data_IF_071894552754
#
_entry.id   IF_071894552754
#
_cell.length_a   1.000
_cell.length_b   1.000
_cell.length_c   1.000
_cell.angle_alpha   90.00
_cell.angle_beta   90.00
_cell.angle_gamma   90.00
#
_symmetry.space_group_name_H-M   'P 1'
#
loop_
_entity.id
_entity.type
_entity.pdbx_description
1 polymer ?
#
# COMPACT_ATOMS: atom_id res chain seq x y z
N UNK A 1 -14.65 14.81 -36.82
CA UNK A 1 -14.33 14.25 -35.43
C UNK A 1 -13.99 15.03 -34.46
N UNK A 2 -15.28 15.54 -33.41
CA UNK A 2 -15.63 16.10 -32.35
C UNK A 2 -14.03 16.65 -31.66
N UNK A 3 -14.42 18.14 -31.03
CA UNK A 3 -13.33 18.35 -29.92
C UNK A 3 -13.70 17.80 -28.60
N UNK A 4 -14.29 17.00 -28.62
CA UNK A 4 -14.07 16.60 -26.77
C UNK A 4 -12.80 15.05 -26.98
N UNK A 5 -12.59 14.85 -28.55
CA UNK A 5 -11.54 13.78 -28.51
C UNK A 5 -10.05 14.42 -28.51
N UNK A 6 -9.87 15.70 -29.00
CA UNK A 6 -8.44 16.88 -28.74
C UNK A 6 -8.34 16.81 -27.56
N UNK A 7 -9.25 17.52 -26.48
CA UNK A 7 -9.58 17.70 -25.21
C UNK A 7 -9.12 16.20 -24.11
N UNK A 8 -9.49 15.31 -24.38
CA UNK A 8 -8.46 13.89 -24.09
C UNK A 8 -7.06 13.46 -24.44
N UNK A 9 -7.00 13.83 -25.37
CA UNK A 9 -5.34 13.86 -26.15
C UNK A 9 -4.42 15.01 -25.44
N UNK A 10 -5.04 16.32 -25.36
CA UNK A 10 -4.11 17.12 -24.47
C UNK A 10 -4.11 16.31 -22.93
N UNK A 11 -4.77 16.03 -21.94
CA UNK A 11 -5.00 15.97 -20.89
C UNK A 11 -3.82 14.51 -20.69
N UNK A 12 -3.96 13.71 -21.32
CA UNK A 12 -2.99 12.65 -20.89
C UNK A 12 -1.58 12.72 -21.29
N UNK A 13 -1.40 13.51 -22.32
CA UNK A 13 -0.10 13.94 -22.90
C UNK A 13 0.30 14.86 -21.38
N UNK A 14 -0.17 15.82 -20.81
CA UNK A 14 0.15 16.58 -19.84
C UNK A 14 0.71 16.02 -18.33
N UNK A 15 -0.76 14.68 -17.85
CA UNK A 15 -0.35 13.95 -16.98
C UNK A 15 1.00 12.95 -17.29
N UNK A 16 2.00 12.79 -18.43
CA UNK A 16 2.91 11.67 -18.91
C UNK A 16 3.91 13.33 -19.20
N UNK A 17 3.72 13.61 -18.99
CA UNK A 17 4.91 15.71 -18.92
C UNK A 17 5.04 15.77 -17.46
N UNK A 18 4.47 16.04 -16.78
CA UNK A 18 4.35 16.54 -15.65
C UNK A 18 4.77 15.00 -14.49
N UNK A 19 4.29 13.78 -14.62
CA UNK A 19 5.17 12.70 -14.00
C UNK A 19 6.88 12.60 -14.57
N UNK A 20 6.77 12.42 -16.01
CA UNK A 20 8.54 12.35 -16.54
C UNK A 20 9.05 13.30 -15.71
N UNK A 21 8.51 14.46 -16.28
CA UNK A 21 9.68 15.40 -14.94
C UNK A 21 9.84 15.64 -14.26
N UNK A 22 8.92 14.86 -13.62
CA UNK A 22 9.36 14.51 -11.80
C UNK A 22 10.01 13.25 -11.71
N UNK A 23 10.70 12.51 -12.69
CA UNK A 23 11.34 11.06 -13.11
C UNK A 23 12.55 11.26 -12.88
N UNK A 24 13.26 9.86 -12.55
CA UNK A 24 14.97 10.23 -13.08
C UNK A 24 15.01 10.06 -14.42
N UNK A 25 14.45 9.09 -15.05
CA UNK A 25 14.11 8.96 -16.21
C UNK A 25 13.00 10.22 -17.63
N UNK A 26 14.36 10.09 -18.41
CA UNK A 26 13.84 11.08 -19.38
C UNK A 26 12.21 10.81 -20.74
N UNK A 27 11.96 9.32 -20.80
CA UNK A 27 11.39 8.43 -21.53
C UNK A 27 10.30 8.24 -20.39
N UNK A 28 8.88 8.22 -21.19
CA UNK A 28 7.61 8.16 -20.29
C UNK A 28 7.57 6.26 -19.95
N UNK A 29 7.91 5.77 -20.64
CA UNK A 29 7.90 4.57 -20.31
C UNK A 29 8.43 3.67 -19.54
N UNK A 30 10.06 4.22 -19.07
CA UNK A 30 10.80 4.19 -18.12
C UNK A 30 10.41 5.00 -16.73
N UNK A 31 10.29 6.00 -16.82
CA UNK A 31 9.50 6.93 -16.03
C UNK A 31 8.56 6.39 -14.97
N UNK A 32 7.15 5.52 -16.11
CA UNK A 32 6.06 5.33 -14.99
C UNK A 32 6.42 4.18 -14.24
N UNK A 33 7.61 3.67 -14.78
CA UNK A 33 7.88 2.02 -13.98
C UNK A 33 8.79 2.66 -12.32
N UNK A 34 8.80 3.94 -12.47
CA UNK A 34 9.74 4.35 -11.25
C UNK A 34 8.67 4.69 -10.30
N UNK A 35 7.29 4.60 -10.50
CA UNK A 35 6.25 4.94 -9.55
C UNK A 35 5.93 3.75 -8.80
N UNK A 36 4.98 3.93 -7.80
CA UNK A 36 4.62 2.95 -7.12
C UNK A 36 2.79 3.80 -6.16
N UNK A 37 2.20 2.94 -6.58
CA UNK A 37 0.97 3.46 -5.57
C UNK A 37 1.14 3.34 -4.42
N UNK A 38 1.34 4.57 -3.53
CA UNK A 38 1.43 4.62 -2.44
C UNK A 38 0.70 4.70 -1.32
N UNK A 39 -0.48 5.14 -1.71
CA UNK A 39 -1.89 5.48 -0.76
C UNK A 39 -2.95 5.85 -1.62
N UNK A 40 -4.21 5.33 -0.92
CA UNK A 40 -5.90 5.83 -1.60
C UNK A 40 -6.54 6.42 -0.70
N UNK A 41 -7.45 7.16 -0.77
CA UNK A 41 -8.20 7.76 -0.17
C UNK A 41 -9.60 8.52 -0.92
N UNK A 42 -10.90 8.67 0.03
CA UNK A 42 -11.52 9.96 -0.57
C UNK A 42 -11.46 11.05 -0.15
N UNK A 43 -11.02 12.25 -1.07
CA UNK A 43 -10.79 13.75 -0.43
C UNK A 43 -12.31 14.05 0.13
N UNK A 44 -12.25 14.81 1.01
CA UNK A 44 -13.50 15.54 1.87
C UNK A 44 -13.74 17.05 1.12
N UNK A 45 -12.85 17.64 0.20
CA UNK A 45 -12.60 18.93 -0.60
C UNK A 45 -12.31 18.48 -2.76
N UNK A 46 -13.15 18.64 -3.10
CA UNK A 46 -12.48 18.57 -4.81
C UNK A 46 -11.22 18.57 -4.81
N UNK A 47 -10.07 17.90 -5.26
CA UNK A 47 -8.89 18.37 -5.22
C UNK A 47 -8.81 18.24 -6.99
N UNK A 48 -7.38 18.60 -7.62
CA UNK A 48 -7.41 18.30 -9.10
C UNK A 48 -6.02 17.51 -9.43
N UNK A 49 -6.27 16.97 -10.69
CA UNK A 49 -5.48 15.91 -10.82
C UNK A 49 -3.87 16.41 -11.55
N UNK A 50 -3.22 15.50 -11.22
CA UNK A 50 -1.75 16.15 -12.33
C UNK A 50 -2.44 16.24 -14.13
N UNK A 51 -2.93 15.47 -14.52
CA UNK A 51 -3.65 15.59 -15.89
C UNK A 51 -4.82 17.59 -15.95
N UNK A 52 -4.87 17.94 -15.05
CA UNK A 52 -5.81 18.71 -14.96
C UNK A 52 -7.42 18.44 -14.76
N UNK A 53 -7.45 17.81 -14.80
CA UNK A 53 -9.00 17.07 -14.47
C UNK A 53 -9.32 17.22 -13.33
N UNK A 54 -10.38 17.94 -12.50
CA UNK A 54 -11.04 18.59 -11.47
C UNK A 54 -12.19 18.59 -12.27
N UNK A 55 -13.76 18.42 -10.77
CA UNK A 55 -13.14 17.41 -9.55
C UNK A 55 -12.74 16.53 -9.64
N UNK A 56 -11.46 15.58 -8.70
CA UNK A 56 -11.09 14.75 -8.43
C UNK A 56 -11.48 14.04 -6.94
N UNK A 57 -12.23 13.18 -6.18
CA UNK A 57 -12.40 12.89 -5.28
C UNK A 57 -11.75 11.42 -4.58
N UNK A 58 -11.75 10.68 -5.67
CA UNK A 58 -10.74 9.42 -5.69
C UNK A 58 -9.24 9.72 -5.64
N UNK A 59 -8.54 10.05 -4.63
CA UNK A 59 -7.12 10.45 -4.76
C UNK A 59 -6.51 8.90 -4.51
N UNK A 60 -5.31 9.04 -5.30
CA UNK A 60 -4.25 7.85 -5.32
C UNK A 60 -2.76 8.78 -5.37
N UNK A 61 -2.38 8.76 -3.72
CA UNK A 61 -0.74 8.96 -4.01
C UNK A 61 0.25 7.63 -4.29
N UNK A 62 1.11 8.47 -5.28
CA UNK A 62 1.84 8.03 -6.16
C UNK A 62 3.49 8.59 -5.62
N UNK A 63 4.23 7.22 -5.31
CA UNK A 63 5.32 7.73 -4.79
C UNK A 63 6.59 6.94 -5.69
N UNK A 64 7.73 7.57 -6.83
CA UNK A 64 8.72 7.48 -7.45
C UNK A 64 9.77 6.70 -6.42
N UNK A 65 10.24 5.37 -6.70
CA UNK A 65 10.70 4.74 -6.17
C UNK A 65 12.23 4.98 -6.09
N UNK A 66 13.26 6.47 -6.67
CA UNK A 66 14.37 6.31 -7.48
C UNK A 66 14.54 7.52 -6.80
N UNK A 67 13.67 8.56 -6.63
CA UNK A 67 13.81 10.43 -6.11
C UNK A 67 13.05 10.41 -5.09
N UNK A 68 12.76 9.59 -4.67
CA UNK A 68 11.62 9.63 -3.42
C UNK A 68 10.53 10.81 -3.57
N UNK A 69 10.49 11.28 -4.74
CA UNK A 69 9.15 12.38 -5.29
C UNK A 69 7.80 11.75 -5.09
N UNK A 70 6.92 12.63 -4.73
CA UNK A 70 5.43 11.71 -4.63
C UNK A 70 4.44 12.70 -5.34
N UNK A 71 3.51 12.12 -5.69
CA UNK A 71 2.58 13.01 -6.78
C UNK A 71 0.98 12.52 -6.08
N UNK A 72 0.00 13.51 -6.51
CA UNK A 72 -1.60 13.55 -6.01
C UNK A 72 -2.49 13.23 -7.74
N UNK A 73 -2.71 12.06 -7.83
CA UNK A 73 -3.32 12.06 -9.09
C UNK A 73 -5.30 11.19 -8.96
N UNK A 74 -5.96 11.67 -9.95
CA UNK A 74 -7.16 10.60 -9.76
C UNK A 74 -7.26 9.49 -10.04
N UNK A 75 -7.90 8.46 -9.29
CA UNK A 75 -7.84 7.09 -9.81
C UNK A 75 -8.40 6.57 -11.29
N UNK A 76 -8.79 6.93 -11.75
CA UNK A 76 -8.82 6.89 -13.35
C UNK A 76 -7.36 7.20 -14.20
N UNK A 77 -6.72 8.21 -13.37
CA UNK A 77 -5.66 8.49 -14.68
C UNK A 77 -4.33 7.50 -14.21
N UNK A 78 -4.58 6.88 -12.60
CA UNK A 78 -3.72 5.63 -12.14
C UNK A 78 -4.14 4.10 -12.95
N UNK A 79 -5.43 4.33 -13.24
CA UNK A 79 -5.91 2.77 -13.85
C UNK A 79 -5.72 2.86 -15.20
N UNK A 80 -6.03 4.23 -15.94
CA UNK A 80 -5.31 4.07 -17.43
C UNK A 80 -4.57 4.50 -17.92
N UNK A 81 -3.00 5.13 -17.11
CA UNK A 81 -1.82 5.43 -17.98
C UNK A 81 -0.92 4.80 -16.69
N UNK A 82 -0.78 4.59 -15.12
CA UNK A 82 0.14 4.14 -14.54
C UNK A 82 0.54 2.54 -14.49
N UNK A 83 -1.46 2.03 -15.01
CA UNK A 83 -1.68 1.16 -14.78
C UNK A 83 -1.70 0.38 -13.46
N UNK A 84 -1.77 0.78 -12.10
CA UNK A 84 -1.29 0.69 -10.59
C UNK A 84 -2.55 -0.14 -9.84
N UNK A 85 -3.33 -0.09 -10.77
CA UNK A 85 -4.86 -1.08 -10.31
C UNK A 85 -5.27 -0.68 -8.75
N UNK A 86 -5.56 0.34 -8.74
CA UNK A 86 -6.22 1.34 -7.51
C UNK A 86 -7.57 1.24 -7.34
N UNK A 87 -8.14 0.75 -8.59
CA UNK A 87 -9.92 0.40 -8.53
C UNK A 87 -9.99 -0.74 -8.00
N UNK A 88 -9.63 -1.71 -8.02
CA UNK A 88 -9.94 -2.93 -7.01
C UNK A 88 -9.47 -2.30 -5.40
N UNK A 89 -8.60 -1.78 -4.90
CA UNK A 89 -8.35 -1.22 -3.95
C UNK A 89 -9.60 -0.25 -3.32
N UNK A 90 -10.04 0.68 -4.04
CA UNK A 90 -11.70 1.72 -3.89
C UNK A 90 -12.32 0.71 -3.83
N UNK A 91 -12.87 -0.32 -4.67
CA UNK A 91 -14.00 -0.97 -4.58
C UNK A 91 -13.84 -1.86 -3.10
N UNK A 92 -13.04 -2.83 -2.58
CA UNK A 92 -12.83 -3.32 -1.62
C UNK A 92 -12.99 -2.78 -0.52
N UNK A 93 -12.85 -0.75 -0.25
CA UNK A 93 -12.74 -0.13 0.52
C UNK A 93 -14.26 0.28 0.80
N UNK A 94 -14.99 0.63 -0.66
CA UNK A 94 -16.66 0.99 -1.03
C UNK A 94 -17.29 -0.25 -0.15
N UNK A 95 -16.91 -1.54 -0.49
CA UNK A 95 -17.65 -2.76 0.33
C UNK A 95 -17.65 -2.86 1.43
N UNK A 96 -16.44 -2.87 2.10
CA UNK A 96 -16.33 -3.27 3.49
C UNK A 96 -16.79 -1.88 4.31
N UNK A 97 -17.11 -0.66 3.89
CA UNK A 97 -17.20 0.56 4.59
C UNK A 97 -18.92 0.29 4.38
N UNK A 98 -19.60 -0.32 3.71
CA UNK A 98 -20.78 -0.34 3.63
C UNK A 98 -20.91 -1.53 4.28
N UNK A 99 -20.46 -2.99 4.57
CA UNK A 99 -20.90 -3.89 4.88
C UNK A 99 -19.78 -4.55 5.67
N UNK A 100 -19.31 -4.11 6.51
CA UNK A 100 -17.88 -4.34 7.68
C UNK A 100 -17.28 -6.29 7.62
N UNK A 101 -19.04 -7.16 7.18
CA UNK A 101 -18.80 -8.58 7.19
C UNK A 101 -18.16 -8.92 5.92
N UNK A 102 -18.53 -8.07 5.18
CA UNK A 102 -17.48 -8.64 3.33
C UNK A 102 -16.24 -8.99 3.42
N UNK A 103 -15.37 -9.96 2.75
CA UNK A 103 -14.05 -9.57 2.42
C UNK A 103 -13.60 -8.47 1.60
N UNK A 104 -12.56 -8.14 2.38
CA UNK A 104 -11.80 -7.04 2.03
C UNK A 104 -11.00 -8.24 0.44
N UNK A 105 -10.53 -7.15 -0.60
CA UNK A 105 -9.29 -7.57 -1.38
C UNK A 105 -8.07 -7.93 -0.97
N UNK A 106 -6.94 -8.95 -1.42
CA UNK A 106 -5.73 -8.90 -1.10
C UNK A 106 -5.07 -8.25 -1.59
N UNK A 107 -5.05 -7.45 -2.39
CA UNK A 107 -4.36 -5.37 -2.75
C UNK A 107 -4.53 -5.08 -1.82
N UNK A 108 -5.82 -5.16 -1.20
CA UNK A 108 -5.89 -4.00 0.10
C UNK A 108 -5.50 -4.57 1.13
N UNK A 109 -5.21 -5.50 1.67
CA UNK A 109 -4.78 -6.06 2.52
C UNK A 109 -2.89 -6.05 2.25
N UNK A 110 -2.77 -6.12 1.20
CA UNK A 110 -0.83 -5.69 1.09
C UNK A 110 -0.94 -4.12 0.82
N UNK A 111 -1.42 -3.42 1.02
CA UNK A 111 -1.72 -1.93 1.03
C UNK A 111 -1.76 -1.60 2.18
N UNK A 112 -2.51 -2.23 2.84
CA UNK A 112 -2.55 -1.57 4.71
C UNK A 112 -1.18 -2.00 5.41
N UNK A 113 -0.90 -3.36 5.14
CA UNK A 113 -0.13 -4.13 5.82
C UNK A 113 1.77 -3.11 5.62
N UNK A 114 1.39 -2.66 3.96
CA UNK A 114 2.80 -1.99 3.83
C UNK A 114 2.95 -0.02 4.59
N UNK A 115 1.38 -0.01 4.43
CA UNK A 115 1.28 1.53 5.42
C UNK A 115 0.69 1.32 7.26
N UNK A 116 1.31 -0.24 7.41
CA UNK A 116 1.24 -0.48 8.98
C UNK A 116 -0.21 -0.06 9.68
N UNK A 117 -1.44 -0.25 8.42
CA UNK A 117 -2.54 -0.28 9.13
C UNK A 117 -3.11 -1.30 9.58
N UNK A 118 -2.46 -2.47 9.65
CA UNK A 118 -2.86 -2.96 10.04
C UNK A 118 -2.19 -4.51 10.10
N UNK A 119 -1.38 -5.32 11.49
CA UNK A 119 0.01 -5.94 11.84
C UNK A 119 0.04 -7.10 10.96
N UNK A 120 1.14 -7.62 10.67
CA UNK A 120 1.80 -8.44 10.06
C UNK A 120 0.40 -9.96 10.32
N UNK A 121 0.44 -10.19 11.86
CA UNK A 121 -0.61 -10.73 12.49
C UNK A 121 -1.82 -10.93 11.56
N UNK A 122 -2.72 -9.73 11.83
CA UNK A 122 -3.67 -9.43 11.40
C UNK A 122 -3.72 -9.63 9.74
N UNK A 123 -3.04 -9.81 9.07
CA UNK A 123 -2.95 -9.88 7.02
C UNK A 123 -2.67 -11.12 7.37
N UNK A 124 -1.85 -11.86 7.69
CA UNK A 124 -1.99 -13.47 7.56
C UNK A 124 -3.49 -13.98 8.47
N UNK A 125 -3.83 -13.66 9.18
CA UNK A 125 -5.27 -14.10 10.33
C UNK A 125 -6.38 -13.82 8.91
N UNK A 126 -6.07 -12.60 7.93
CA UNK A 126 -7.08 -12.36 7.38
C UNK A 126 -7.32 -13.39 5.94
N UNK A 127 -5.85 -13.62 5.40
CA UNK A 127 -5.76 -13.99 4.57
C UNK A 127 -6.21 -15.70 4.87
N UNK A 128 -5.94 -16.37 6.24
CA UNK A 128 -6.18 -18.20 5.89
C UNK A 128 -7.41 -18.20 6.63
N UNK A 129 -8.65 -17.03 6.46
CA UNK A 129 -9.35 -16.77 6.50
C UNK A 129 -10.41 -16.38 5.45
N UNK A 130 -9.88 -16.01 4.40
CA UNK A 130 -10.44 -15.40 3.39
C UNK A 130 -11.44 -16.26 2.98
N UNK A 131 -11.42 -17.62 2.55
CA UNK A 131 -11.84 -18.63 1.49
C UNK A 131 -12.41 -19.70 2.48
N UNK A 132 -12.75 -19.38 3.79
CA UNK A 132 -13.74 -20.63 4.81
C UNK A 132 -15.09 -20.05 4.40
N UNK A 133 -15.73 -21.04 3.93
CA UNK A 133 -16.94 -20.96 3.74
C UNK A 133 -18.05 -21.14 5.25
N UNK A 134 -17.40 -21.24 6.32
CA UNK A 134 -17.89 -21.19 7.70
C UNK A 134 -16.68 -20.14 8.55
N UNK A 135 -17.05 -18.91 9.06
CA UNK A 135 -16.01 -18.72 10.42
C UNK A 135 -17.00 -18.49 11.26
N UNK A 136 -16.44 -19.14 12.47
CA UNK A 136 -16.47 -18.66 13.94
C UNK A 136 -16.96 -17.57 14.43
N UNK A 137 -17.30 -17.44 15.22
CA UNK A 137 -17.92 -15.53 15.84
C UNK A 137 -16.53 -15.01 16.15
N UNK A 138 -15.94 -15.79 16.80
CA UNK A 138 -14.59 -14.86 17.46
C UNK A 138 -14.05 -14.34 15.85
N UNK A 139 -13.61 -15.48 14.82
CA UNK A 139 -13.09 -14.96 13.52
C UNK A 139 -13.74 -13.91 12.90
N UNK A 140 -15.41 -13.45 12.68
CA UNK A 140 -16.31 -12.65 12.27
C UNK A 140 -15.77 -11.69 13.09
N UNK A 141 -15.75 -11.27 13.85
CA UNK A 141 -15.43 -10.19 15.28
C UNK A 141 -14.34 -9.48 15.00
N UNK A 142 -12.98 -10.42 14.56
CA UNK A 142 -11.39 -10.39 14.60
C UNK A 142 -11.42 -9.35 12.64
N UNK A 143 -12.55 -10.23 12.07
CA UNK A 143 -12.44 -10.08 10.43
C UNK A 143 -13.29 -8.51 10.74
N UNK A 144 -14.05 -8.22 11.18
CA UNK A 144 -15.20 -7.20 11.25
C UNK A 144 -14.03 -5.91 11.60
N UNK A 145 -13.66 -6.08 12.99
CA UNK A 145 -12.06 -5.23 13.62
C UNK A 145 -11.18 -4.77 12.36
N UNK A 146 -10.59 -5.69 11.86
CA UNK A 146 -9.62 -5.22 10.90
C UNK A 146 -10.50 -4.95 9.84
N UNK A 147 -11.48 -4.76 9.11
CA UNK A 147 -11.99 -4.45 8.18
C UNK A 147 -12.90 -2.78 8.67
N UNK A 148 -12.79 -2.44 9.67
CA UNK A 148 -12.88 -1.11 9.87
C UNK A 148 -11.51 -0.17 10.09
N UNK A 149 -10.53 -1.15 10.27
CA UNK A 149 -9.08 0.11 9.89
C UNK A 149 -9.05 -0.20 8.72
N UNK A 150 -9.40 -0.68 7.87
CA UNK A 150 -9.17 -1.11 6.33
C UNK A 150 -10.37 -0.21 6.20
N UNK A 151 -11.26 0.58 6.13
CA UNK A 151 -12.47 1.43 5.47
C UNK A 151 -11.99 2.84 6.20
N UNK A 152 -11.22 2.71 7.27
CA UNK A 152 -10.30 4.10 7.62
C UNK A 152 -9.35 4.57 7.14
N UNK A 153 -9.04 3.45 6.54
CA UNK A 153 -7.49 3.73 5.41
C UNK A 153 -8.28 4.20 4.27
N UNK A 154 -8.93 4.19 3.52
CA UNK A 154 -9.62 4.71 2.56
C UNK A 154 -10.16 6.27 2.88
N UNK A 155 -10.20 7.27 3.87
CA UNK A 155 -10.25 8.26 4.88
C UNK A 155 -9.06 9.07 4.51
N UNK A 156 -9.49 10.47 4.15
CA UNK A 156 -8.31 11.58 4.13
C UNK A 156 -7.98 11.67 5.49
N UNK A 157 -8.76 11.39 6.52
CA UNK A 157 -7.95 11.89 7.57
C UNK A 157 -6.83 11.13 8.33
N UNK A 158 -6.64 9.77 7.69
CA UNK A 158 -6.21 8.56 8.07
C UNK A 158 -4.76 8.63 7.19
N UNK A 159 -4.79 9.12 5.87
CA UNK A 159 -3.49 9.06 4.65
C UNK A 159 -2.57 9.84 5.01
N UNK A 160 -2.95 10.91 5.67
CA UNK A 160 -1.86 12.11 6.02
C UNK A 160 -1.63 12.95 7.18
N UNK A 161 -1.67 12.23 8.48
CA UNK A 161 -1.19 12.59 9.91
C UNK A 161 0.05 13.37 9.27
N UNK A 162 0.55 14.71 9.09
CA UNK A 162 2.25 14.29 9.48
C UNK A 162 2.18 14.78 11.00
N UNK A 163 3.63 14.04 11.56
CA UNK A 163 3.88 14.11 13.29
C UNK A 163 4.35 15.67 13.28
N UNK A 164 4.16 15.99 14.22
CA UNK A 164 4.44 17.04 14.90
C UNK A 164 6.32 17.42 14.37
N UNK A 165 6.91 16.39 14.14
CA UNK A 165 8.52 16.66 13.43
C UNK A 165 8.54 17.09 12.06
N UNK A 166 7.59 16.63 11.73
CA UNK A 166 7.38 17.09 10.12
C UNK A 166 6.77 18.37 9.92
N UNK A 167 5.92 18.86 10.78
CA UNK A 167 5.27 20.17 10.50
C UNK A 167 6.88 21.01 10.92
N UNK A 168 7.73 21.01 12.06
CA UNK A 168 8.71 21.92 12.39
C UNK A 168 9.41 21.88 11.51
N UNK A 169 9.91 20.95 10.58
CA UNK A 169 10.86 20.54 9.80
C UNK A 169 10.36 21.58 8.26
N UNK A 170 9.06 21.41 8.25
CA UNK A 170 8.77 22.12 7.12
C UNK A 170 8.39 23.93 7.41
N UNK A 171 8.30 24.04 8.68
CA UNK A 171 8.33 25.32 9.09
C UNK A 171 9.68 25.73 9.41
N UNK A 172 10.73 24.97 9.78
CA UNK A 172 12.38 25.56 9.42
C UNK A 172 12.57 25.71 7.99
N UNK A 173 12.51 24.73 7.05
CA UNK A 173 12.92 24.83 5.29
C UNK A 173 11.55 26.00 4.90
N UNK A 174 10.85 26.67 5.46
CA UNK A 174 10.02 27.62 4.95
C UNK A 174 9.18 26.97 4.02
N UNK A 175 8.91 26.19 3.94
CA UNK A 175 7.45 25.15 3.19
C UNK A 175 6.24 25.89 3.46
N UNK A 176 5.94 25.93 5.27
CA UNK A 176 5.09 26.15 5.31
C UNK A 176 5.65 27.79 6.50
N UNK A 177 4.18 28.80 6.68
CA UNK A 177 4.24 29.73 7.73
C UNK A 177 4.11 29.60 8.96
N UNK A 178 4.63 30.72 9.94
CA UNK A 178 4.01 30.33 11.19
C UNK A 178 2.45 29.71 11.65
N UNK A 179 1.44 30.47 11.04
CA UNK A 179 0.31 30.63 10.91
C UNK A 179 -0.07 29.03 10.59
N UNK A 180 0.30 29.05 9.44
CA UNK A 180 0.40 27.00 9.07
C UNK A 180 0.65 26.42 9.78
N UNK A 181 1.84 26.41 10.29
CA UNK A 181 2.69 25.60 11.50
C UNK A 181 1.46 24.74 12.42
N UNK A 182 1.11 26.38 13.31
CA UNK A 182 0.36 26.39 14.56
C UNK A 182 -1.34 25.78 14.49
N UNK A 183 -1.70 25.62 12.86
CA UNK A 183 -2.97 24.78 12.31
C UNK A 183 -2.79 23.77 12.33
N UNK A 184 -1.86 23.28 11.54
CA UNK A 184 -0.77 22.19 11.16
C UNK A 184 -0.84 21.01 12.91
N UNK A 185 -0.48 21.44 13.31
CA UNK A 185 -0.15 20.79 14.91
C UNK A 185 -1.28 21.08 15.87
N UNK A 186 -2.73 21.44 15.51
CA UNK A 186 -3.64 21.66 16.26
C UNK A 186 -4.88 20.60 15.49
N UNK A 187 -4.84 20.70 14.05
CA UNK A 187 -5.75 20.05 13.51
C UNK A 187 -5.13 18.82 12.63
N UNK A 188 -4.36 18.46 12.68
CA UNK A 188 -3.52 17.17 11.91
C UNK A 188 -3.85 15.94 13.15
N UNK A 189 -3.66 16.31 14.10
CA UNK A 189 -4.20 15.00 15.04
C UNK A 189 -5.70 15.01 15.07
N UNK A 190 -6.85 15.71 14.48
CA UNK A 190 -7.96 16.07 15.15
C UNK A 190 -8.41 14.67 13.92
N UNK A 191 -9.69 13.97 14.88
CA UNK A 191 -10.41 12.94 13.96
C UNK A 191 -11.44 13.26 13.08
N UNK A 192 -12.19 14.75 13.84
CA UNK A 192 -12.95 15.36 13.21
C UNK A 192 -13.13 17.06 13.09
N UNK A 193 -12.91 17.65 11.41
CA UNK A 193 -12.66 18.81 11.73
C UNK A 193 -13.76 19.17 10.57
N UNK A 194 -13.75 20.52 10.34
CA UNK A 194 -14.94 21.10 9.52
C UNK A 194 -14.41 21.31 7.94
N UNK A 195 -15.18 21.55 7.21
CA UNK A 195 -14.71 20.98 5.64
C UNK A 195 -14.25 22.01 5.39
N UNK A 196 -13.93 23.76 5.72
CA UNK A 196 -12.87 24.91 5.78
C UNK A 196 -11.56 23.91 6.02
N UNK A 197 -11.66 23.64 7.29
CA UNK A 197 -10.18 23.23 7.88
C UNK A 197 -9.78 21.94 7.25
N UNK A 198 -10.38 21.51 6.08
CA UNK A 198 -9.62 20.06 5.10
C UNK A 198 -8.87 20.50 4.45
N UNK A 199 -9.56 21.51 3.81
CA UNK A 199 -9.09 22.01 2.49
C UNK A 199 -7.37 22.92 3.02
N UNK A 200 -7.52 23.46 4.43
CA UNK A 200 -6.22 23.98 4.76
C UNK A 200 -5.68 22.96 4.76
N UNK A 201 -5.53 21.98 5.79
CA UNK A 201 -5.08 20.65 6.08
C UNK A 201 -4.45 20.14 4.66
N UNK A 202 -5.10 20.03 3.21
CA UNK A 202 -4.81 19.76 1.90
C UNK A 202 -3.87 20.34 1.43
N UNK A 203 -3.98 21.74 1.49
CA UNK A 203 -3.22 22.73 0.87
C UNK A 203 -1.53 22.50 1.97
N UNK A 204 -1.93 22.55 3.07
CA UNK A 204 -0.30 22.18 3.81
C UNK A 204 0.16 21.07 3.29
N UNK A 205 -0.37 19.88 3.40
CA UNK A 205 -0.16 18.95 3.17
C UNK A 205 0.40 18.34 1.41
N UNK A 206 0.45 19.29 0.57
CA UNK A 206 0.31 19.59 -0.65
C UNK A 206 1.88 20.39 -0.53
N UNK A 207 2.05 21.22 -0.03
CA UNK A 207 3.20 22.28 -0.20
C UNK A 207 4.42 20.74 0.98
N UNK A 208 4.37 20.07 1.74
CA UNK A 208 4.77 19.56 2.56
C UNK A 208 5.38 18.53 1.83
N UNK A 209 4.81 18.01 1.21
CA UNK A 209 4.76 16.66 -0.50
C UNK A 209 5.83 16.90 -1.41
N UNK A 210 5.25 18.39 -2.23
CA UNK A 210 5.89 19.05 -2.75
C UNK A 210 7.39 18.93 -2.34
N UNK A 211 7.61 19.87 -0.80
CA UNK A 211 8.76 20.07 -0.54
C UNK A 211 9.89 18.75 -0.46
N UNK A 212 9.46 17.44 -0.52
CA UNK A 212 9.84 16.02 -0.28
C UNK A 212 9.61 15.60 1.30
N UNK A 213 9.21 16.45 2.17
CA UNK A 213 8.71 16.68 3.83
C UNK A 213 7.92 14.74 3.57
N UNK A 214 8.26 14.30 4.02
CA UNK A 214 7.54 12.97 3.52
C UNK A 214 7.12 12.70 5.40
N UNK A 215 5.47 12.04 5.15
CA UNK A 215 5.51 11.48 6.47
C UNK A 215 6.49 10.14 6.58
N UNK A 216 7.00 9.86 8.05
CA UNK A 216 7.41 8.35 8.53
C UNK A 216 6.24 7.47 8.28
N UNK A 217 5.91 6.79 6.67
CA UNK A 217 5.26 5.95 7.43
C UNK A 217 5.48 4.80 7.91
N UNK A 218 5.60 4.64 9.23
CA UNK A 218 6.24 3.08 10.25
C UNK A 218 6.91 2.38 9.11
N UNK A 219 8.22 2.70 9.23
CA UNK A 219 9.18 1.63 8.59
C UNK A 219 8.92 -0.02 8.38
N UNK A 220 8.03 -0.29 7.18
CA UNK A 220 7.36 -1.52 6.83
C UNK A 220 8.70 -2.80 7.60
N UNK A 221 8.50 -3.12 8.45
CA UNK A 221 9.21 -4.11 9.30
C UNK A 221 9.94 -4.79 7.68
N UNK A 222 10.88 -5.63 7.91
CA UNK A 222 11.72 -6.81 7.05
C UNK A 222 10.80 -7.69 7.11
N UNK A 223 9.81 -7.93 7.85
CA UNK A 223 8.62 -8.98 8.02
C UNK A 223 7.68 -8.54 6.93
N UNK A 224 7.06 -7.27 7.25
CA UNK A 224 5.43 -7.30 6.23
C UNK A 224 5.71 -6.89 5.33
N UNK A 225 7.36 -6.38 4.32
CA UNK A 225 7.76 -6.42 3.32
C UNK A 225 8.03 -8.27 2.91
N UNK A 226 8.36 -8.79 3.85
CA UNK A 226 8.79 -10.43 3.02
C UNK A 226 7.31 -10.91 2.56
N UNK A 227 6.17 -10.30 3.79
CA UNK A 227 4.92 -11.48 3.22
C UNK A 227 4.32 -10.73 2.30
N UNK A 228 4.30 -9.50 2.07
CA UNK A 228 3.92 -8.59 0.70
C UNK A 228 4.29 -9.15 -0.26
N UNK A 229 5.77 -9.46 -0.44
CA UNK A 229 6.09 -9.96 -1.55
C UNK A 229 5.95 -11.55 -2.10
N UNK A 230 5.92 -12.38 -0.83
CA UNK A 230 5.10 -14.08 -0.48
C UNK A 230 3.79 -14.07 -1.33
N UNK A 231 3.21 -12.88 -0.86
CA UNK A 231 1.61 -12.75 -1.47
C UNK A 231 1.51 -12.72 -2.82
N UNK A 232 2.46 -12.02 -3.28
CA UNK A 232 2.23 -11.73 -4.91
C UNK A 232 2.22 -13.50 -5.60
N UNK A 233 3.47 -13.91 -5.50
CA UNK A 233 3.92 -14.75 -5.88
C UNK A 233 2.65 -16.31 -5.80
N UNK A 234 2.60 -16.56 -7.07
CA UNK A 234 1.76 -17.87 -7.04
C UNK A 234 2.58 -19.07 -6.21
N UNK A 235 2.52 -19.28 -5.39
CA UNK A 235 4.15 -20.48 -4.97
C UNK A 235 3.29 -21.65 -5.24
N UNK A 236 4.26 -22.23 -6.26
CA UNK A 236 4.18 -23.31 -6.97
C UNK A 236 4.66 -24.33 -5.34
N UNK A 237 3.62 -25.00 -5.32
CA UNK A 237 4.21 -26.43 -4.46
C UNK A 237 5.06 -27.34 -5.18
N UNK A 238 6.06 -27.58 -5.42
CA UNK A 238 6.73 -28.66 -5.72
C UNK A 238 5.95 -29.99 -4.78
N UNK A 239 5.77 -30.82 -5.77
CA UNK A 239 4.88 -31.93 -5.36
C UNK A 239 5.65 -32.95 -5.06
N UNK A 240 6.74 -33.24 -5.21
CA UNK A 240 7.96 -34.16 -5.47
C UNK A 240 8.57 -33.73 -4.15
N UNK A 241 8.60 -34.77 -2.87
CA UNK A 241 8.83 -34.56 -1.66
C UNK A 241 10.97 -34.72 -2.11
N UNK A 242 11.01 -35.28 -2.79
CA UNK A 242 12.29 -35.40 -2.76
C UNK A 242 13.50 -34.41 -3.40
N UNK A 243 12.69 -33.56 -4.86
CA UNK A 243 12.92 -32.24 -4.79
C UNK A 243 12.71 -31.07 -3.87
N UNK A 244 11.80 -31.48 -3.11
CA UNK A 244 11.85 -30.34 -2.12
C UNK A 244 12.95 -30.67 -1.22
N UNK A 245 13.14 -31.48 -0.76
CA UNK A 245 14.39 -31.55 0.24
C UNK A 245 15.57 -31.50 -0.25
N UNK A 246 16.25 -31.34 -1.70
CA UNK A 246 16.69 -30.90 -2.39
C UNK A 246 16.98 -29.37 -2.49
N UNK A 247 15.92 -28.54 -2.63
CA UNK A 247 15.84 -27.19 -2.84
C UNK A 247 15.80 -26.78 -1.23
N UNK A 248 15.79 -27.48 -0.06
CA UNK A 248 15.28 -27.22 1.20
C UNK A 248 17.01 -26.79 1.17
N UNK A 249 17.94 -27.92 1.10
CA UNK A 249 19.52 -28.18 1.59
C UNK A 249 20.06 -27.02 0.52
N UNK A 250 19.86 -26.75 -0.50
CA UNK A 250 20.29 -25.72 -1.37
C UNK A 250 19.93 -24.16 -0.90
N UNK A 251 18.75 -24.01 -0.35
CA UNK A 251 18.13 -22.82 0.68
C UNK A 251 19.21 -23.00 1.56
N UNK A 252 19.82 -23.78 2.02
CA UNK A 252 20.05 -23.45 3.64
C UNK A 252 21.47 -23.55 3.16
N UNK A 253 22.35 -24.24 2.37
CA UNK A 253 23.84 -23.69 1.90
C UNK A 253 23.74 -22.61 1.32
N UNK A 254 23.12 -22.03 0.50
CA UNK A 254 22.94 -20.27 0.40
C UNK A 254 22.80 -19.49 0.99
N UNK A 255 22.45 -20.05 2.43
CA UNK A 255 21.94 -18.66 3.89
C UNK A 255 20.42 -18.17 3.55
N UNK A 256 19.71 -18.71 2.95
CA UNK A 256 18.40 -17.75 2.42
C UNK A 256 17.62 -18.64 3.48
N UNK A 257 17.62 -19.83 4.49
CA UNK A 257 16.82 -19.92 5.60
C UNK A 257 17.93 -20.78 6.86
N UNK A 258 17.96 -20.50 7.46
CA UNK A 258 18.40 -21.13 9.08
C UNK A 258 17.96 -22.96 9.37
N UNK A 259 18.80 -23.25 9.82
CA UNK A 259 18.78 -25.03 10.07
C UNK A 259 17.26 -24.57 11.11
N UNK A 260 16.82 -23.84 12.23
CA UNK A 260 15.56 -23.75 12.35
C UNK A 260 14.81 -23.46 11.84
N UNK A 261 14.77 -22.55 10.97
CA UNK A 261 13.73 -22.50 9.70
C UNK A 261 13.09 -24.03 9.00
N UNK A 262 14.49 -24.43 8.42
CA UNK A 262 13.86 -25.67 7.61
C UNK A 262 13.68 -26.84 8.42
N UNK A 263 13.77 -27.29 10.02
CA UNK A 263 13.50 -28.41 10.23
C UNK A 263 11.92 -27.87 10.75
N UNK A 264 11.23 -26.30 11.22
CA UNK A 264 10.16 -26.02 11.52
C UNK A 264 9.04 -25.98 10.01
N UNK A 265 10.01 -25.84 9.13
CA UNK A 265 9.29 -26.21 7.48
C UNK A 265 9.02 -27.90 7.78
N UNK A 266 9.73 -28.68 7.56
CA UNK A 266 9.91 -30.09 7.15
C UNK A 266 8.68 -30.34 8.29
N UNK A 267 8.20 -30.01 9.68
CA UNK A 267 7.94 -30.97 10.09
C UNK A 267 5.96 -29.91 9.97
N UNK A 268 5.75 -29.00 9.69
CA UNK A 268 4.62 -28.41 9.43
C UNK A 268 3.88 -27.86 8.60
N UNK A 269 4.45 -27.69 7.22
CA UNK A 269 4.14 -26.92 6.01
C UNK A 269 3.51 -27.74 5.36
N UNK A 270 2.78 -29.08 5.54
CA UNK A 270 1.47 -29.62 5.50
C UNK A 270 0.51 -30.11 6.53
N UNK A 271 1.37 -29.95 7.39
CA UNK A 271 0.36 -30.07 8.73
C UNK A 271 -1.12 -29.35 8.83
N UNK A 272 -2.49 -30.28 8.96
CA UNK A 272 -3.85 -29.56 8.62
C UNK A 272 -4.32 -29.16 9.91
N UNK A 273 -3.29 -28.30 10.69
CA UNK A 273 -3.30 -27.95 12.24
C UNK A 273 -3.23 -26.65 12.48
N UNK A 274 -2.75 -26.27 13.42
CA UNK A 274 -2.67 -24.59 14.07
C UNK A 274 -1.08 -24.52 14.57
N UNK A 275 -1.04 -23.94 12.99
CA UNK A 275 0.41 -23.91 13.40
C UNK A 275 0.49 -22.20 14.29
N UNK A 276 1.39 -21.94 15.49
CA UNK A 276 1.66 -20.89 15.84
C UNK A 276 2.28 -19.76 14.43
N UNK A 277 1.75 -18.29 14.83
CA UNK A 277 2.21 -17.28 13.90
C UNK A 277 3.46 -17.05 13.35
N UNK A 278 4.08 -17.55 14.40
CA UNK A 278 5.81 -17.87 13.88
C UNK A 278 6.67 -18.66 13.14
N UNK A 279 5.70 -19.88 13.49
CA UNK A 279 5.37 -21.01 12.45
C UNK A 279 5.48 -20.87 11.22
N UNK A 280 3.72 -20.38 11.30
CA UNK A 280 3.73 -19.72 9.91
C UNK A 280 4.60 -19.00 8.93
N UNK A 281 4.69 -17.89 9.66
CA UNK A 281 6.00 -16.76 9.19
C UNK A 281 6.99 -17.56 8.66
N UNK A 282 7.43 -18.30 9.44
CA UNK A 282 8.75 -19.40 9.49
C UNK A 282 8.34 -19.90 7.77
N UNK A 283 7.33 -20.50 7.95
CA UNK A 283 6.41 -21.43 6.47
C UNK A 283 6.72 -20.40 5.52
N UNK A 284 6.05 -19.54 5.03
CA UNK A 284 5.81 -18.55 4.27
C UNK A 284 7.77 -18.07 3.62
N UNK A 285 8.13 -17.34 4.98
CA UNK A 285 9.65 -17.77 4.51
C UNK A 285 10.49 -18.32 3.62
N UNK A 286 10.27 -19.62 3.91
CA UNK A 286 10.69 -20.67 3.21
C UNK A 286 10.34 -21.39 2.05
N UNK A 287 8.53 -21.00 2.01
CA UNK A 287 8.65 -20.98 0.72
C UNK A 287 8.94 -19.89 -0.32
N UNK A 288 9.14 -19.10 0.15
CA UNK A 288 9.54 -17.67 -0.66
C UNK A 288 11.21 -18.23 -1.27
N UNK A 289 12.03 -18.20 -0.22
CA UNK A 289 13.13 -18.68 -0.39
C UNK A 289 13.22 -19.62 -1.84
N UNK A 290 12.17 -20.92 -1.14
CA UNK A 290 12.57 -22.40 -2.29
C UNK A 290 12.03 -21.53 -3.56
N UNK A 291 10.83 -20.51 -3.43
CA UNK A 291 10.54 -19.89 -4.99
C UNK A 291 11.69 -18.85 -5.60
N UNK A 292 12.37 -18.54 -4.70
CA UNK A 292 13.64 -17.77 -5.39
C UNK A 292 14.52 -18.81 -6.39
N UNK A 293 14.61 -19.64 -5.47
CA UNK A 293 15.54 -20.76 -6.40
C UNK A 293 15.35 -21.68 -7.59
N UNK A 294 13.70 -21.42 -7.70
CA UNK A 294 12.98 -22.28 -8.41
C UNK A 294 13.41 -20.96 -9.53
N UNK A 295 13.30 -19.66 -9.87
CA UNK A 295 13.40 -18.65 -10.47
C UNK A 295 14.66 -18.42 -10.79
N UNK A 296 15.88 -18.64 -10.58
CA UNK A 296 17.00 -18.56 -10.48
C UNK A 296 17.83 -19.96 -11.36
N UNK A 297 17.47 -21.03 -11.55
CA UNK A 297 17.49 -21.55 -12.71
C UNK A 297 16.62 -22.52 -13.65
#
# INVERSE_FOLDING_TARGET
>A
MSVNNEAKGYKHIQLMQRITGMSTAENWDNARAEWSLQQVFRAQVADQCLCGHQPIIKICVIKNKTNNKTARVGNCCVNKFMLLGSDSIFNAIDRISKDGTKAASRKLLEMALAQSVITPWEFEFYLSNIDKRKLTQKQRQMRETINAKLAEMGEENRALVYGASHIQTAFEQNVINQWEKDFALRTFPMKKISVKQHAIRANIQTKMMNAGISKSLPEISAEALALGEVSSTRISVISDPDQLAVKLAEAQEKGYISAREKDIFERKHNTKGFSSITERATILRVRASIQRLLSEG
#
